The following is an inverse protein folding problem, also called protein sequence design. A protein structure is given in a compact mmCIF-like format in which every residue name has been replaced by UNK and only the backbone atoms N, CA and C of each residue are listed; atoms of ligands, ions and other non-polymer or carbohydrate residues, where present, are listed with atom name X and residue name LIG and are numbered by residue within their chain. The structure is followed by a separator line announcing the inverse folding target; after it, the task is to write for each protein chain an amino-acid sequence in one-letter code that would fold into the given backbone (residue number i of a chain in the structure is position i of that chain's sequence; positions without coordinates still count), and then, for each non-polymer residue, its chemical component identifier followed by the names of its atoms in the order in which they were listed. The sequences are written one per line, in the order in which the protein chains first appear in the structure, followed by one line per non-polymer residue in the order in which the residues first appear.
data_IF_834427804680
#
_entry.id   IF_834427804680
#
_cell.length_a   1.000
_cell.length_b   1.000
_cell.length_c   1.000
_cell.angle_alpha   90.00
_cell.angle_beta   90.00
_cell.angle_gamma   90.00
#
_symmetry.space_group_name_H-M   'P 1'
#
loop_
_entity.id
_entity.type
_entity.pdbx_description
1 polymer ?
#
# COMPACT_ATOMS: atom_id res chain seq x y z
N UNK A 1 14.31 0.16 -25.55
CA UNK A 1 15.63 1.37 -25.27
C UNK A 1 15.16 1.23 -23.50
N UNK A 2 14.33 2.40 -22.91
CA UNK A 2 13.82 2.79 -21.70
C UNK A 2 13.75 1.34 -20.89
N UNK A 3 13.16 0.44 -21.26
CA UNK A 3 13.10 -0.85 -20.45
C UNK A 3 14.33 -1.23 -19.58
N UNK A 4 15.67 -1.05 -21.08
CA UNK A 4 16.45 -2.08 -20.90
C UNK A 4 17.86 -1.03 -20.13
N UNK A 5 17.53 0.06 -20.14
CA UNK A 5 18.12 1.75 -19.82
C UNK A 5 17.84 1.66 -17.83
N UNK A 6 16.66 1.01 -17.65
CA UNK A 6 16.28 0.65 -16.19
C UNK A 6 16.65 -0.05 -15.38
N UNK A 7 16.86 -1.41 -16.50
CA UNK A 7 17.27 -2.64 -15.53
C UNK A 7 19.06 -2.68 -15.75
N UNK A 8 19.59 -1.92 -16.57
CA UNK A 8 20.95 -1.42 -16.34
C UNK A 8 21.17 -0.86 -15.15
N UNK A 9 20.54 0.40 -15.24
CA UNK A 9 20.46 1.04 -13.55
C UNK A 9 20.55 0.84 -12.93
N UNK A 10 19.82 -0.52 -12.53
CA UNK A 10 19.23 -0.92 -11.70
C UNK A 10 20.44 -2.22 -10.82
N UNK A 11 20.76 -2.81 -12.26
CA UNK A 11 21.69 -3.59 -11.64
C UNK A 11 23.07 -2.89 -11.34
N UNK A 12 23.77 -1.65 -11.83
CA UNK A 12 24.55 -1.15 -11.48
C UNK A 12 24.71 -0.41 -10.43
N UNK A 13 23.64 -0.53 -9.84
CA UNK A 13 23.43 -0.20 -8.24
C UNK A 13 22.97 -1.49 -6.88
N UNK A 14 23.18 -2.22 -7.79
CA UNK A 14 22.95 -3.79 -6.66
C UNK A 14 24.07 -4.01 -5.46
N UNK A 15 23.66 -4.26 -4.42
CA UNK A 15 24.21 -4.97 -3.46
C UNK A 15 23.91 -6.16 -3.09
N UNK A 16 24.86 -6.81 -3.68
CA UNK A 16 24.92 -8.58 -3.27
C UNK A 16 24.47 -8.66 -1.60
N UNK A 17 25.59 -7.97 -0.95
CA UNK A 17 25.57 -7.96 0.72
C UNK A 17 24.64 -7.90 1.30
N UNK A 18 23.64 -6.91 1.13
CA UNK A 18 22.19 -6.29 1.40
C UNK A 18 21.07 -7.67 1.31
N UNK A 19 21.20 -8.19 -0.17
CA UNK A 19 19.92 -9.47 -0.88
C UNK A 19 19.28 -10.32 0.51
N UNK A 20 20.82 -10.83 1.13
CA UNK A 20 20.02 -11.82 2.37
C UNK A 20 19.55 -11.27 3.37
N UNK A 21 19.55 -9.91 3.58
CA UNK A 21 18.87 -9.48 4.97
C UNK A 21 17.62 -8.80 4.65
N UNK A 22 17.40 -8.11 2.67
CA UNK A 22 15.81 -7.55 2.67
C UNK A 22 15.24 -8.92 2.08
N UNK A 23 15.66 -10.32 1.97
CA UNK A 23 14.70 -11.63 1.54
C UNK A 23 13.97 -11.88 2.79
N UNK A 24 15.24 -11.69 3.81
CA UNK A 24 14.74 -12.09 5.24
C UNK A 24 13.57 -11.11 5.78
N UNK A 25 14.14 -9.79 5.62
CA UNK A 25 12.70 -9.25 5.89
C UNK A 25 11.65 -9.39 5.16
N UNK A 26 11.71 -9.09 3.61
CA UNK A 26 10.10 -9.81 3.15
C UNK A 26 9.83 -11.16 2.94
N UNK A 27 10.34 -11.73 3.91
CA UNK A 27 9.78 -13.22 4.12
C UNK A 27 9.97 -14.04 2.64
N UNK A 28 10.93 -13.85 2.26
CA UNK A 28 10.60 -14.80 0.70
C UNK A 28 11.00 -16.27 1.11
N UNK A 29 10.83 -16.80 2.52
CA UNK A 29 10.86 -18.31 2.49
C UNK A 29 9.30 -19.19 1.71
N UNK A 30 9.41 -20.48 2.14
CA UNK A 30 8.15 -21.06 1.61
C UNK A 30 7.49 -21.09 2.76
N UNK A 31 5.30 -20.55 1.79
CA UNK A 31 4.76 -20.23 2.19
C UNK A 31 4.99 -19.27 3.12
N UNK A 32 5.77 -18.00 2.91
CA UNK A 32 5.57 -16.69 3.29
C UNK A 32 5.23 -15.59 2.03
N UNK A 33 4.53 -14.70 2.09
CA UNK A 33 3.55 -13.46 2.04
C UNK A 33 4.74 -13.03 0.31
N UNK A 34 6.49 -13.52 0.71
CA UNK A 34 7.07 -12.81 -0.15
C UNK A 34 7.82 -14.11 -1.05
N UNK A 35 7.17 -15.48 -1.18
CA UNK A 35 7.36 -16.57 -1.57
C UNK A 35 8.06 -16.15 -3.02
N UNK A 36 9.37 -16.17 -4.00
CA UNK A 36 9.49 -16.24 -5.14
C UNK A 36 10.05 -15.23 -5.39
N UNK A 37 10.11 -13.54 -4.67
CA UNK A 37 10.41 -12.81 -4.58
C UNK A 37 12.22 -12.52 -4.70
N UNK A 38 12.92 -12.00 -5.80
CA UNK A 38 14.14 -11.77 -5.69
C UNK A 38 14.83 -10.46 -5.58
N UNK A 39 15.78 -10.07 -5.11
CA UNK A 39 16.40 -8.79 -4.64
C UNK A 39 17.67 -8.53 -5.01
N UNK A 40 17.82 -7.28 -5.48
CA UNK A 40 19.07 -6.38 -6.13
C UNK A 40 19.92 -5.90 -4.74
N UNK A 41 18.93 -5.57 -3.84
CA UNK A 41 19.46 -4.77 -2.65
C UNK A 41 19.54 -3.50 -2.44
N UNK A 42 18.81 -2.93 -3.61
CA UNK A 42 18.90 -1.21 -3.69
C UNK A 42 18.08 -0.72 -2.88
N UNK A 43 18.35 0.57 -2.08
CA UNK A 43 17.65 1.19 -1.36
C UNK A 43 16.67 1.85 -2.05
N UNK A 44 15.33 2.29 -0.95
CA UNK A 44 14.66 3.00 -1.45
C UNK A 44 14.82 4.30 -2.28
N UNK A 45 15.57 5.33 -1.53
CA UNK A 45 15.93 6.42 -1.99
C UNK A 45 16.34 6.34 -3.46
N UNK A 46 17.55 5.03 -3.52
CA UNK A 46 17.67 5.00 -5.06
C UNK A 46 16.64 4.83 -6.39
N UNK A 47 15.76 3.55 -5.82
CA UNK A 47 15.05 3.39 -6.34
C UNK A 47 14.20 4.80 -6.99
N UNK A 48 13.29 5.61 -6.22
CA UNK A 48 13.13 6.91 -5.98
C UNK A 48 13.71 7.74 -7.31
N UNK A 49 14.87 7.55 -7.37
CA UNK A 49 15.58 8.42 -8.25
C UNK A 49 15.05 7.70 -9.54
N UNK A 50 15.68 6.91 -9.61
CA UNK A 50 15.47 6.24 -11.02
C UNK A 50 13.79 5.97 -11.21
N UNK A 51 13.13 6.20 -10.51
CA UNK A 51 11.77 6.40 -11.22
C UNK A 51 11.37 8.01 -11.56
N UNK A 52 12.07 8.69 -11.07
CA UNK A 52 12.31 9.95 -10.98
C UNK A 52 12.64 10.87 -12.60
N UNK A 53 13.70 9.54 -12.81
CA UNK A 53 14.25 9.87 -14.33
C UNK A 53 13.52 9.37 -15.02
N UNK A 54 13.33 7.87 -15.29
CA UNK A 54 12.70 7.48 -16.39
C UNK A 54 11.10 7.68 -16.48
N UNK A 55 10.32 8.11 -15.85
CA UNK A 55 8.82 8.47 -15.60
C UNK A 55 8.06 8.94 -16.72
N UNK A 56 8.44 10.28 -17.48
CA UNK A 56 8.15 10.45 -18.58
C UNK A 56 8.23 10.01 -19.78
N UNK A 57 9.33 8.83 -20.32
CA UNK A 57 10.10 8.24 -21.31
C UNK A 57 9.15 6.87 -21.44
N UNK A 58 8.50 6.54 -19.90
CA UNK A 58 8.95 4.52 -19.81
C UNK A 58 7.00 4.76 -20.23
N UNK A 59 6.99 3.82 -20.80
CA UNK A 59 5.33 3.34 -21.24
C UNK A 59 4.55 2.62 -20.27
N UNK A 60 3.08 2.60 -20.58
CA UNK A 60 2.68 1.67 -19.83
C UNK A 60 3.12 -0.16 -20.39
N UNK A 61 4.17 -0.18 -21.14
CA UNK A 61 4.37 -1.67 -21.58
C UNK A 61 5.52 -1.87 -20.82
N UNK A 62 6.20 -1.34 -20.89
CA UNK A 62 7.60 -1.12 -20.15
C UNK A 62 7.41 -0.98 -18.66
N UNK A 63 6.40 -0.83 -18.21
CA UNK A 63 5.80 -0.54 -16.79
C UNK A 63 5.58 -1.94 -16.27
N UNK A 64 4.72 -2.65 -17.27
CA UNK A 64 3.77 -4.29 -16.99
C UNK A 64 5.18 -5.03 -17.31
N UNK A 65 6.22 -5.38 -18.23
CA UNK A 65 7.38 -5.45 -18.30
C UNK A 65 8.00 -5.56 -17.13
N UNK A 66 8.17 -4.77 -16.65
CA UNK A 66 9.06 -4.48 -15.31
C UNK A 66 8.18 -5.69 -13.88
N UNK A 67 6.93 -5.39 -13.82
CA UNK A 67 5.68 -5.50 -13.24
C UNK A 67 5.89 -7.13 -13.22
N UNK A 68 6.71 -7.50 -14.74
CA UNK A 68 6.11 -9.51 -14.68
C UNK A 68 7.26 -10.00 -13.70
N UNK A 69 8.42 -9.53 -13.93
CA UNK A 69 9.68 -9.71 -13.02
C UNK A 69 9.41 -10.22 -11.72
N UNK A 70 10.10 -11.49 -11.21
CA UNK A 70 10.27 -11.29 -9.79
C UNK A 70 10.87 -10.98 -9.41
N UNK A 71 11.67 -10.01 -9.59
CA UNK A 71 12.59 -8.53 -9.12
C UNK A 71 12.06 -7.73 -8.20
N UNK A 72 11.92 -7.72 -6.76
CA UNK A 72 10.86 -6.75 -6.41
C UNK A 72 11.65 -5.45 -6.50
N UNK A 73 12.70 -4.99 -6.68
CA UNK A 73 13.12 -3.64 -7.34
C UNK A 73 12.93 -2.93 -8.71
N UNK A 74 12.38 -4.19 -9.23
CA UNK A 74 11.87 -3.62 -10.58
C UNK A 74 10.44 -3.38 -10.76
N UNK A 75 9.93 -3.80 -9.66
CA UNK A 75 8.38 -4.00 -9.67
C UNK A 75 8.12 -2.86 -8.63
N UNK A 76 8.66 -2.38 -8.03
CA UNK A 76 8.79 -0.99 -6.78
C UNK A 76 9.04 0.22 -7.80
N UNK A 77 10.42 -0.04 -9.02
CA UNK A 77 10.60 1.16 -9.73
C UNK A 77 9.62 1.44 -10.59
N UNK A 78 8.92 0.16 -10.55
CA UNK A 78 7.41 0.26 -12.29
C UNK A 78 6.16 0.94 -11.53
N UNK A 79 6.03 0.25 -10.21
CA UNK A 79 5.01 1.55 -9.79
C UNK A 79 5.16 2.79 -9.25
N UNK A 80 6.85 3.24 -8.55
CA UNK A 80 6.79 4.76 -8.62
C UNK A 80 6.85 5.18 -9.83
N UNK A 81 7.12 5.04 -11.22
CA UNK A 81 7.30 5.29 -11.77
C UNK A 81 5.81 5.35 -12.76
N UNK A 82 4.94 4.68 -12.23
CA UNK A 82 3.26 4.79 -12.74
C UNK A 82 2.77 6.24 -11.93
N UNK A 83 3.01 6.03 -10.08
CA UNK A 83 2.88 7.13 -9.16
C UNK A 83 3.09 8.50 -9.80
N UNK A 84 4.52 8.84 -10.43
CA UNK A 84 5.03 10.06 -10.89
C UNK A 84 3.80 10.26 -12.11
N UNK A 85 4.01 9.43 -13.32
CA UNK A 85 3.02 9.46 -14.26
C UNK A 85 1.44 10.12 -13.71
N UNK A 86 1.01 9.53 -13.09
CA UNK A 86 -0.85 9.56 -12.47
C UNK A 86 -0.68 11.13 -12.15
N UNK A 87 0.96 11.16 -11.30
CA UNK A 87 0.57 12.68 -10.07
C UNK A 87 1.29 13.82 -10.96
N UNK A 88 1.88 13.70 -12.47
CA UNK A 88 2.09 14.26 -12.87
C UNK A 88 1.15 15.35 -14.47
N UNK A 89 0.40 13.96 -14.44
CA UNK A 89 -0.53 13.97 -15.26
C UNK A 89 -1.88 15.27 -14.91
N UNK A 90 -2.18 15.81 -16.05
CA UNK A 90 -3.28 16.64 -15.33
C UNK A 90 -4.77 16.40 -16.31
N UNK A 91 -4.03 15.09 -17.37
CA UNK A 91 -4.95 14.90 -18.20
C UNK A 91 -6.11 13.93 -17.48
N UNK A 92 -7.51 13.81 -17.17
CA UNK A 92 -7.81 13.15 -16.74
C UNK A 92 -8.36 12.06 -17.27
N UNK A 93 -8.29 11.70 -18.67
CA UNK A 93 -8.09 10.27 -19.52
C UNK A 93 -7.21 9.91 -19.32
N UNK A 94 -5.92 10.28 -19.53
CA UNK A 94 -4.82 9.38 -18.77
C UNK A 94 -4.33 9.13 -17.57
N UNK A 95 -4.97 9.72 -16.57
CA UNK A 95 -5.33 9.26 -14.68
C UNK A 95 -6.07 7.85 -15.15
N UNK A 96 -7.47 8.02 -15.76
CA UNK A 96 -8.17 6.85 -16.39
C UNK A 96 -7.61 5.85 -16.65
N UNK A 97 -6.48 5.73 -17.46
CA UNK A 97 -5.92 4.54 -18.19
C UNK A 97 -5.20 4.26 -17.22
N UNK A 98 -4.39 5.27 -16.45
CA UNK A 98 -3.23 4.40 -15.74
C UNK A 98 -4.28 3.83 -13.90
N UNK A 99 -5.26 4.49 -13.70
CA UNK A 99 -5.88 3.24 -12.96
C UNK A 99 -6.25 2.46 -13.67
N UNK A 100 -6.96 2.01 -14.98
CA UNK A 100 -7.25 1.01 -15.27
C UNK A 100 -6.03 -0.35 -15.23
N UNK A 101 -5.03 0.47 -16.07
CA UNK A 101 -4.05 -0.36 -15.85
C UNK A 101 -3.35 -1.32 -14.06
N UNK A 102 -3.33 -0.37 -13.62
CA UNK A 102 -2.92 -0.26 -12.13
C UNK A 102 -3.90 -1.57 -11.77
N UNK A 103 -5.09 -1.24 -11.79
CA UNK A 103 -6.42 -2.47 -11.11
C UNK A 103 -6.14 -4.04 -12.11
N UNK A 104 -5.51 -3.44 -13.41
CA UNK A 104 -5.32 -4.92 -14.31
C UNK A 104 -3.96 -5.75 -13.76
N UNK A 105 -3.18 -5.13 -13.12
CA UNK A 105 -1.76 -5.26 -12.48
C UNK A 105 -2.19 -5.87 -11.14
N UNK A 106 -3.13 -5.84 -10.19
CA UNK A 106 -3.48 -5.92 -9.12
C UNK A 106 -2.49 -7.81 -8.51
N UNK A 107 -2.66 -8.63 -9.17
CA UNK A 107 -1.87 -9.72 -9.25
C UNK A 107 0.11 -9.46 -8.86
N UNK A 108 0.53 -8.73 -9.68
CA UNK A 108 1.78 -8.35 -9.47
C UNK A 108 1.95 -7.40 -8.17
N UNK A 109 1.28 -6.91 -7.36
CA UNK A 109 1.76 -6.09 -6.88
C UNK A 109 1.27 -6.93 -5.52
N UNK A 110 1.79 -7.61 -5.06
CA UNK A 110 1.77 -8.82 -4.14
C UNK A 110 2.80 -8.98 -3.08
N UNK A 111 3.42 -7.43 -2.42
CA UNK A 111 3.96 -6.96 -1.44
C UNK A 111 3.79 -5.99 -1.20
N UNK A 112 3.33 -6.22 0.86
CA UNK A 112 2.78 -4.78 1.38
C UNK A 112 3.47 -3.48 1.03
N UNK A 113 4.93 -3.53 0.54
CA UNK A 113 5.63 -2.09 0.74
C UNK A 113 5.48 -1.90 -1.02
N UNK A 114 5.04 -2.72 -2.16
CA UNK A 114 4.41 -1.84 -3.30
C UNK A 114 2.75 -1.74 -3.08
N UNK A 115 2.35 -2.48 -2.17
CA UNK A 115 1.56 -1.61 -2.33
C UNK A 115 1.06 -0.28 -1.49
N UNK A 116 1.58 -0.31 -0.70
CA UNK A 116 1.51 1.01 0.71
C UNK A 116 2.47 1.71 -0.01
N UNK A 117 3.01 1.61 -0.83
CA UNK A 117 3.83 2.89 -2.05
C UNK A 117 3.20 3.52 -2.88
N UNK A 118 2.05 2.62 -3.38
CA UNK A 118 1.38 3.00 -4.50
C UNK A 118 -0.09 3.61 -4.67
N UNK A 119 -0.72 2.30 -3.72
CA UNK A 119 -2.47 2.80 -4.36
C UNK A 119 -3.24 3.74 -3.44
N UNK A 120 -2.39 4.57 -2.30
CA UNK A 120 -2.83 5.75 -1.89
C UNK A 120 -3.51 6.98 -2.91
N UNK A 121 -2.20 6.90 -3.58
CA UNK A 121 -1.39 8.01 -4.69
C UNK A 121 -1.81 8.08 -5.69
N UNK A 122 -2.46 6.70 -6.37
CA UNK A 122 -3.04 6.42 -7.00
C UNK A 122 -4.69 6.04 -7.10
N UNK A 123 -4.80 4.83 -6.95
CA UNK A 123 -6.55 4.48 -6.59
C UNK A 123 -7.03 5.61 -5.24
N UNK A 124 -6.41 5.52 -4.01
CA UNK A 124 -6.65 6.66 -3.11
C UNK A 124 -7.27 8.10 -3.49
N UNK A 125 -6.59 8.81 -4.12
CA UNK A 125 -6.76 9.86 -4.57
C UNK A 125 -8.13 9.84 -6.65
N UNK A 126 -7.62 8.92 -7.02
CA UNK A 126 -8.55 8.99 -8.28
C UNK A 126 -10.19 8.81 -7.26
N UNK A 127 -10.67 7.97 -6.41
CA UNK A 127 -11.87 7.16 -5.87
C UNK A 127 -12.47 8.53 -5.33
N UNK A 128 -11.53 9.17 -4.61
CA UNK A 128 -11.67 10.10 -3.72
C UNK A 128 -11.92 11.74 -4.78
N UNK A 129 -11.65 11.88 -6.13
CA UNK A 129 -11.55 13.11 -6.68
C UNK A 129 -13.19 12.77 -7.48
N UNK A 130 -12.92 11.10 -8.03
CA UNK A 130 -14.14 11.13 -9.29
C UNK A 130 -15.31 10.14 -8.68
N UNK A 131 -15.33 10.64 -7.01
CA UNK A 131 -16.28 9.74 -6.52
C UNK A 131 -16.71 8.61 -6.98
N UNK A 132 -15.40 7.59 -6.61
CA UNK A 132 -15.40 6.17 -6.83
C UNK A 132 -15.05 5.50 -6.03
N UNK A 133 -15.87 6.01 -4.51
CA UNK A 133 -15.22 4.84 -3.55
C UNK A 133 -15.78 3.20 -3.42
N UNK A 134 -16.43 3.08 -4.54
CA UNK A 134 -17.37 1.92 -4.76
C UNK A 134 -16.41 0.80 -5.35
N UNK A 135 -14.62 1.40 -6.40
CA UNK A 135 -13.83 0.96 -6.19
C UNK A 135 -13.24 -0.18 -4.80
N UNK A 136 -13.33 0.76 -4.20
CA UNK A 136 -12.46 0.39 -2.73
C UNK A 136 -13.24 -0.57 -1.87
N UNK A 137 -14.75 -0.40 -1.89
CA UNK A 137 -15.16 -1.22 -1.25
C UNK A 137 -15.20 -3.01 -2.04
N UNK A 138 -15.33 -2.67 -3.60
CA UNK A 138 -15.15 -4.21 -4.40
C UNK A 138 -14.01 -4.19 -4.25
N UNK A 139 -12.55 -3.74 -3.62
CA UNK A 139 -11.31 -4.44 -3.26
C UNK A 139 -11.23 -4.73 -1.91
N UNK A 140 -11.71 -4.37 -0.92
CA UNK A 140 -12.34 -5.08 0.15
C UNK A 140 -13.15 -6.35 0.35
N UNK A 141 -13.63 -6.50 -0.83
CA UNK A 141 -14.66 -7.74 -0.73
C UNK A 141 -13.81 -8.83 -1.19
N UNK A 142 -13.01 -8.39 -2.26
CA UNK A 142 -11.99 -9.66 -2.92
C UNK A 142 -11.54 -10.62 -1.78
N UNK A 143 -11.37 -11.50 -2.51
CA UNK A 143 -10.36 -13.17 -1.86
C UNK A 143 -9.36 -12.46 -1.85
N UNK A 144 -8.64 -11.60 -2.66
CA UNK A 144 -7.23 -11.54 -2.68
C UNK A 144 -6.52 -10.59 -1.32
N UNK A 145 -5.49 -10.61 -0.65
CA UNK A 145 -5.14 -10.05 0.60
C UNK A 145 -4.66 -9.09 0.25
N UNK A 146 -3.91 -8.63 -0.82
CA UNK A 146 -3.28 -7.39 -1.86
C UNK A 146 -4.35 -6.32 -2.64
N UNK A 147 -5.57 -6.79 -2.81
CA UNK A 147 -6.79 -6.48 -2.65
C UNK A 147 -7.10 -5.72 -1.68
N UNK A 148 -7.64 -6.39 -0.81
CA UNK A 148 -7.91 -6.21 0.47
C UNK A 148 -7.57 -4.89 1.50
N UNK A 149 -5.80 -5.24 1.40
CA UNK A 149 -5.29 -4.10 1.62
C UNK A 149 -4.70 -2.89 0.69
N UNK A 150 -4.94 -2.41 -0.69
CA UNK A 150 -5.03 -1.42 -1.17
C UNK A 150 -6.30 -0.77 -1.03
N UNK A 151 -7.67 -1.49 -0.40
CA UNK A 151 -8.67 -1.17 0.06
C UNK A 151 -8.54 -0.21 0.82
N UNK A 152 -8.27 -0.69 1.91
CA UNK A 152 -8.15 0.23 3.53
C UNK A 152 -6.60 1.15 3.14
N UNK A 153 -5.64 0.70 2.69
CA UNK A 153 -4.48 1.69 2.68
C UNK A 153 -4.67 3.13 1.26
N UNK A 154 -5.58 2.86 0.88
CA UNK A 154 -5.97 3.87 -0.39
C UNK A 154 -6.80 5.35 0.67
N UNK A 155 -7.65 4.56 2.13
CA UNK A 155 -8.23 5.56 2.58
C UNK A 155 -7.68 6.51 2.91
N UNK A 156 -5.86 6.71 3.20
CA UNK A 156 -4.93 7.35 3.33
C UNK A 156 -5.41 8.70 2.78
N UNK A 157 -5.47 8.40 1.76
CA UNK A 157 -5.65 9.95 1.08
C UNK A 157 -7.18 10.70 1.35
N UNK A 158 -7.92 9.82 1.83
CA UNK A 158 -9.29 10.34 2.30
C UNK A 158 -8.86 10.79 3.38
N UNK A 159 -8.06 10.58 4.05
CA UNK A 159 -7.77 10.94 5.72
C UNK A 159 -7.29 12.30 5.58
N UNK A 160 -6.06 12.36 4.71
CA UNK A 160 -5.73 13.50 3.69
C UNK A 160 -6.46 14.96 3.50
N UNK A 161 -7.64 14.35 3.05
CA UNK A 161 -8.58 15.04 2.81
C UNK A 161 -10.17 15.82 4.04
N UNK A 162 -9.23 15.05 5.30
CA UNK A 162 -10.23 15.53 6.57
C UNK A 162 -11.89 14.70 5.95
N UNK A 163 -11.76 13.55 5.29
CA UNK A 163 -13.06 12.56 4.75
C UNK A 163 -12.89 10.98 5.64
N UNK A 164 -13.33 10.94 6.80
CA UNK A 164 -12.95 9.98 7.41
C UNK A 164 -14.03 8.62 7.90
N UNK A 165 -15.36 9.38 6.92
CA UNK A 165 -15.87 8.04 7.27
C UNK A 165 -15.87 6.70 6.44
N UNK A 166 -15.22 6.38 5.27
CA UNK A 166 -14.50 5.22 4.66
C UNK A 166 -13.62 4.77 5.29
N UNK A 167 -12.76 5.19 6.34
CA UNK A 167 -12.33 3.99 7.12
C UNK A 167 -12.90 3.08 8.20
N UNK A 168 -13.46 3.20 8.63
CA UNK A 168 -13.98 2.72 9.43
C UNK A 168 -14.97 1.29 8.40
N UNK A 169 -15.86 1.97 8.00
CA UNK A 169 -16.38 0.60 7.25
C UNK A 169 -15.54 -0.08 6.19
N UNK A 170 -14.43 0.27 5.40
CA UNK A 170 -13.54 -0.96 5.21
C UNK A 170 -12.77 -1.54 6.51
N UNK A 171 -12.47 -1.13 7.13
CA UNK A 171 -11.98 -1.73 8.26
C UNK A 171 -12.86 -2.80 8.81
N UNK A 172 -13.63 -2.15 8.67
CA UNK A 172 -15.42 -3.22 9.05
C UNK A 172 -14.81 -4.45 8.35
N UNK A 173 -15.30 -3.99 7.04
CA UNK A 173 -15.36 -5.35 6.10
C UNK A 173 -13.90 -6.77 6.22
N UNK A 174 -13.11 -6.05 7.04
CA UNK A 174 -11.78 -7.19 7.03
C UNK A 174 -11.24 -7.42 8.16
N UNK A 175 -11.82 -6.92 9.00
CA UNK A 175 -11.57 -6.51 10.71
C UNK A 175 -10.98 -7.89 11.61
N UNK A 176 -11.76 -8.70 10.92
CA UNK A 176 -11.48 -10.56 11.82
C UNK A 176 -10.34 -11.01 10.62
N UNK A 177 -9.92 -10.74 9.38
CA UNK A 177 -8.81 -11.20 8.51
C UNK A 177 -8.18 -12.15 9.33
N UNK A 178 -7.98 -13.48 8.58
CA UNK A 178 -6.81 -14.35 8.84
C UNK A 178 -5.28 -13.64 9.48
N UNK A 179 -4.70 -12.46 8.70
CA UNK A 179 -3.30 -12.33 7.88
C UNK A 179 -3.34 -11.27 8.71
N UNK A 180 -1.98 -11.05 9.33
CA UNK A 180 -1.53 -10.40 10.35
C UNK A 180 -1.47 -8.69 9.57
N UNK A 181 -0.63 -9.09 8.28
CA UNK A 181 -0.52 -7.77 7.83
C UNK A 181 -1.80 -7.04 7.50
N UNK A 182 -3.19 -7.83 7.26
CA UNK A 182 -4.37 -6.40 7.22
C UNK A 182 -4.15 -6.28 8.61
N UNK A 183 -4.32 -7.13 10.10
CA UNK A 183 -4.41 -6.11 11.33
C UNK A 183 -3.71 -4.98 11.58
N UNK A 184 -2.27 -5.01 11.03
CA UNK A 184 -1.54 -4.14 10.82
C UNK A 184 -1.98 -2.97 10.18
N UNK A 185 -2.67 -3.22 9.01
CA UNK A 185 -3.08 -1.45 7.97
C UNK A 185 -3.95 -1.43 8.56
N UNK A 186 -5.13 -1.71 9.10
CA UNK A 186 -6.48 -2.03 9.79
C UNK A 186 -5.90 -1.06 10.95
N UNK A 187 -5.22 -1.38 11.93
CA UNK A 187 -4.91 -0.33 12.81
C UNK A 187 -3.82 0.53 12.58
N UNK A 188 -3.30 0.86 11.65
CA UNK A 188 -2.45 1.72 10.83
C UNK A 188 -3.45 3.05 10.52
N UNK A 189 -4.44 2.81 9.71
CA UNK A 189 -5.54 3.56 9.54
C UNK A 189 -6.28 4.06 10.22
N UNK A 190 -6.57 3.36 11.08
CA UNK A 190 -7.33 3.92 12.33
C UNK A 190 -6.74 4.87 13.02
N UNK A 191 -5.58 4.65 13.77
CA UNK A 191 -4.45 5.21 14.31
C UNK A 191 -4.12 6.61 13.29
N UNK A 192 -4.30 6.96 11.77
CA UNK A 192 -3.67 8.09 11.03
C UNK A 192 -5.35 8.98 11.06
N UNK A 193 -6.60 8.12 11.25
CA UNK A 193 -8.11 8.51 11.22
C UNK A 193 -7.81 9.12 12.77
N UNK A 194 -7.15 8.64 14.36
CA UNK A 194 -7.27 9.10 15.29
C UNK A 194 -6.59 10.34 15.48
N UNK A 195 -5.58 10.64 14.27
CA UNK A 195 -4.20 11.73 14.41
C UNK A 195 -5.23 13.10 13.98
N UNK A 196 -6.37 12.86 13.29
CA UNK A 196 -7.12 14.06 12.60
C UNK A 196 -8.09 13.80 13.36
N UNK A 197 -8.72 13.33 13.68
CA UNK A 197 -10.11 13.61 14.91
C UNK A 197 -9.96 12.23 15.64
N UNK A 198 -9.13 12.47 17.05
CA UNK A 198 -9.70 11.83 17.89
C UNK A 198 -10.43 10.68 18.85
N UNK A 199 -11.70 11.76 18.78
CA UNK A 199 -13.03 11.45 19.25
C UNK A 199 -13.56 9.91 18.07
N UNK A 200 -13.61 10.33 17.02
CA UNK A 200 -14.10 9.74 16.17
C UNK A 200 -13.38 8.17 16.50
N UNK A 201 -11.65 8.27 16.22
CA UNK A 201 -11.21 6.90 16.98
C UNK A 201 -11.86 6.18 18.22
N UNK A 202 -12.32 7.31 19.31
CA UNK A 202 -12.28 6.67 20.64
C UNK A 202 -13.98 5.85 20.14
N UNK A 203 -15.05 6.42 19.61
CA UNK A 203 -16.19 5.94 19.58
C UNK A 203 -16.30 4.88 18.26
N UNK A 204 -15.15 4.49 17.26
CA UNK A 204 -14.91 3.15 17.03
C UNK A 204 -14.90 2.23 18.06
N UNK A 205 -13.61 2.84 18.97
CA UNK A 205 -13.30 1.68 19.72
C UNK A 205 -14.12 1.44 21.04
N UNK A 206 -14.84 2.29 21.53
CA UNK A 206 -16.10 1.91 22.29
C UNK A 206 -17.15 0.46 21.61
N UNK A 207 -17.11 1.04 20.57
CA UNK A 207 -18.07 -0.01 19.84
C UNK A 207 -17.44 -1.40 19.37
N UNK A 208 -16.32 -1.72 18.91
CA UNK A 208 -15.39 -2.56 18.26
C UNK A 208 -14.65 -3.17 19.17
N UNK A 209 -14.14 -2.79 19.82
CA UNK A 209 -12.77 -2.66 20.36
C UNK A 209 -12.83 -4.85 21.01
N UNK A 210 -14.03 -5.27 21.65
CA UNK A 210 -13.68 -6.64 22.33
C UNK A 210 -13.54 -7.56 20.52
N UNK A 211 -14.05 -7.19 19.32
CA UNK A 211 -13.60 -7.22 18.65
C UNK A 211 -12.48 -7.79 17.59
N UNK A 212 -12.17 -6.54 17.66
CA UNK A 212 -10.85 -6.40 16.83
C UNK A 212 -9.94 -7.51 17.33
N UNK A 213 -8.69 -7.69 16.67
CA UNK A 213 -7.80 -8.69 16.59
C UNK A 213 -6.48 -7.82 17.83
N UNK A 214 -5.80 -8.16 18.20
CA UNK A 214 -5.05 -7.16 19.25
C UNK A 214 -4.03 -6.73 18.68
N UNK A 215 -3.41 -6.81 17.52
CA UNK A 215 -2.74 -6.43 16.79
C UNK A 215 -3.18 -5.27 15.98
N UNK A 216 -4.35 -4.88 15.57
CA UNK A 216 -5.13 -3.95 14.83
C UNK A 216 -4.88 -2.54 16.46
N UNK A 217 -5.74 -3.23 17.29
CA UNK A 217 -6.01 -2.60 18.39
C UNK A 217 -4.69 -1.52 19.17
N UNK A 218 -3.77 -2.30 18.79
CA UNK A 218 -1.99 -1.92 19.55
C UNK A 218 -1.84 -0.96 18.46
N UNK A 219 -2.01 -0.85 17.20
CA UNK A 219 -1.44 -0.23 15.96
C UNK A 219 -2.74 1.56 15.99
N UNK A 220 -3.60 1.04 16.10
CA UNK A 220 -4.47 2.03 16.24
C UNK A 220 -4.21 2.91 17.78
N UNK A 221 -3.88 2.68 18.77
CA UNK A 221 -3.85 3.23 19.90
C UNK A 221 -2.00 3.49 20.01
N UNK A 222 -0.99 3.68 19.22
CA UNK A 222 0.23 4.06 19.46
C UNK A 222 0.58 5.61 19.63
N UNK A 223 -0.20 6.44 19.11
CA UNK A 223 -0.34 8.10 19.48
C UNK A 223 -1.64 8.68 20.01
N UNK A 224 -2.47 7.57 20.78
CA UNK A 224 -3.15 8.54 21.82
C UNK A 224 -2.54 8.65 22.94
N UNK A 225 -3.40 8.97 24.12
CA UNK A 225 -2.73 9.37 25.57
C UNK A 225 -2.85 7.89 25.90
N UNK A 226 -1.52 7.80 27.09
CA UNK A 226 -1.09 6.46 27.47
C UNK A 226 -2.44 5.74 28.04
N UNK A 227 -2.74 6.78 29.05
CA UNK A 227 -3.83 5.85 30.13
C UNK A 227 -5.04 5.40 29.43
N UNK A 228 -5.63 6.30 28.14
CA UNK A 228 -6.61 5.81 27.68
C UNK A 228 -5.79 4.64 26.71
N UNK A 229 -4.96 4.23 26.52
CA UNK A 229 -4.13 3.22 25.33
C UNK A 229 -4.38 2.20 26.73
N UNK A 230 -4.19 2.43 27.96
CA UNK A 230 -4.31 1.03 28.84
C UNK A 230 -5.50 0.53 29.10
N UNK A 231 -6.42 1.46 29.24
CA UNK A 231 -7.91 1.13 29.43
C UNK A 231 -8.21 0.15 28.25
N UNK A 232 -7.94 0.40 27.04
CA UNK A 232 -8.33 -0.57 25.77
C UNK A 232 -8.17 -1.69 25.98
N UNK A 233 -6.54 -1.62 26.04
CA UNK A 233 -5.62 -2.61 26.25
C UNK A 233 -5.94 -3.78 27.34
N UNK A 234 -6.68 -3.22 28.55
CA UNK A 234 -7.32 -4.00 29.23
C UNK A 234 -8.63 -4.50 29.27
N UNK A 235 -9.40 -4.27 28.25
CA UNK A 235 -10.40 -4.31 27.84
C UNK A 235 -10.47 -6.03 26.97
N UNK A 236 -8.99 -6.26 26.48
CA UNK A 236 -8.90 -7.40 25.61
C UNK A 236 -7.65 -8.49 26.04
#
# INVERSE_FOLDING_TARGET
MVLNDIKSTLNDLSDPEKVKSVSRYFKTGKGEYGEGDMFLGITVPNQRLIAKEFYQEASLEDVKDLLSFNIHEYRLVALLILVNQYRKSKDEKTRKEIVAFYLSQTSRINNWDLVDTSCYKILGHFCFDQKREDLLYDLADSDDLWEKRMAIVSTMYFIKQNSLEIVPEIVLKNLNHSHDLMHKANGWMLREMGKVNEEKLIQFLDEYTLQMPRTTLRYALEKIDPVVKDYYMKLK
#
